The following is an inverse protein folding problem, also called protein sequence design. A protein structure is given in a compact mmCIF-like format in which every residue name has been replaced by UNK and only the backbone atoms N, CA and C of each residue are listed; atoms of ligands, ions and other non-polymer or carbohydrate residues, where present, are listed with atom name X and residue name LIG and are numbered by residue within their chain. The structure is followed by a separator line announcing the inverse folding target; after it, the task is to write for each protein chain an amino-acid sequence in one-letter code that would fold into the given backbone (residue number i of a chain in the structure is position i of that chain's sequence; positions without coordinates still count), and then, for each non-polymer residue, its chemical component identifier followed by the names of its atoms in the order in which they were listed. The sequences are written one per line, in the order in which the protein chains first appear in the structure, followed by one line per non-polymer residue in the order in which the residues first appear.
data_IF_252619746819
#
_entry.id   IF_252619746819
#
_cell.length_a   1.000
_cell.length_b   1.000
_cell.length_c   1.000
_cell.angle_alpha   90.00
_cell.angle_beta   90.00
_cell.angle_gamma   90.00
#
_symmetry.space_group_name_H-M   'P 1'
#
loop_
_entity.id
_entity.type
_entity.pdbx_description
1 polymer ?
#
# COMPACT_ATOMS: atom_id res chain seq x y z
N UNK A 1 -22.65 1.84 9.66
CA UNK A 1 -21.70 0.90 9.85
C UNK A 1 -20.63 1.63 11.01
N UNK A 2 -20.24 0.73 11.87
CA UNK A 2 -19.00 1.08 12.66
C UNK A 2 -17.97 0.63 12.89
N UNK A 3 -17.03 1.25 12.54
CA UNK A 3 -15.69 0.66 12.43
C UNK A 3 -14.56 1.58 13.58
N UNK A 4 -13.81 0.46 13.84
CA UNK A 4 -12.77 1.25 14.71
C UNK A 4 -11.20 0.64 14.35
N UNK A 5 -10.22 1.54 14.20
CA UNK A 5 -9.17 1.13 13.33
C UNK A 5 -7.67 1.77 14.02
N UNK A 6 -6.94 0.30 14.96
CA UNK A 6 -5.97 1.31 15.49
C UNK A 6 -4.37 0.65 14.52
N UNK A 7 -3.55 1.42 14.49
CA UNK A 7 -2.29 1.37 13.95
C UNK A 7 -0.79 2.08 15.22
N UNK A 8 -0.07 1.09 15.16
CA UNK A 8 1.22 1.29 16.32
C UNK A 8 2.46 1.10 15.58
N UNK A 9 3.09 1.88 15.04
CA UNK A 9 4.48 2.10 14.95
C UNK A 9 5.98 1.42 15.88
N UNK A 10 6.01 0.08 15.43
CA UNK A 10 7.11 -0.46 15.64
C UNK A 10 7.96 0.40 16.75
N UNK A 11 8.49 1.18 16.50
CA UNK A 11 9.03 2.12 17.17
C UNK A 11 8.97 3.81 17.28
N UNK A 12 9.21 4.34 18.12
CA UNK A 12 8.78 5.44 18.32
C UNK A 12 9.78 6.61 16.96
N UNK A 13 9.01 8.04 16.69
CA UNK A 13 9.64 8.30 15.46
C UNK A 13 9.80 7.91 14.25
N UNK A 14 9.81 6.24 14.14
CA UNK A 14 9.01 5.74 12.48
C UNK A 14 7.87 5.75 11.70
N UNK A 15 7.91 6.30 11.10
CA UNK A 15 6.60 6.13 10.07
C UNK A 15 5.91 4.56 10.08
N UNK A 16 5.15 4.28 9.82
CA UNK A 16 4.24 3.50 10.09
C UNK A 16 4.01 2.28 8.47
N UNK A 17 4.46 1.54 8.56
CA UNK A 17 4.49 0.91 7.26
C UNK A 17 2.75 0.06 6.78
N UNK A 18 2.06 0.27 7.90
CA UNK A 18 0.99 -0.18 7.68
C UNK A 18 -0.48 0.64 7.08
N UNK A 19 -1.59 0.08 6.65
CA UNK A 19 -2.51 0.86 5.96
C UNK A 19 -3.70 0.35 6.63
N UNK A 20 -4.55 1.04 6.85
CA UNK A 20 -5.74 0.35 7.16
C UNK A 20 -7.08 1.88 7.06
N UNK A 21 -8.14 1.16 6.35
CA UNK A 21 -9.40 2.20 5.70
C UNK A 21 -10.79 1.42 5.48
N UNK A 22 -11.58 2.16 5.70
CA UNK A 22 -12.81 1.23 5.43
C UNK A 22 -13.86 2.38 4.65
N UNK A 23 -15.11 1.76 4.14
CA UNK A 23 -15.95 2.43 3.17
C UNK A 23 -17.21 1.59 4.20
N UNK A 24 -18.44 2.21 3.64
CA UNK A 24 -19.80 0.98 3.85
C UNK A 24 -19.36 -0.22 2.79
N UNK A 25 -19.11 -0.53 1.79
CA UNK A 25 -18.67 -1.30 0.77
C UNK A 25 -17.09 -2.15 1.16
N UNK A 26 -16.42 -1.36 1.50
CA UNK A 26 -14.84 -2.25 1.99
C UNK A 26 -14.13 -2.06 2.67
N UNK A 27 -13.46 -2.69 3.76
CA UNK A 27 -12.29 -2.87 4.33
C UNK A 27 -10.99 -3.35 3.82
N UNK A 28 -9.89 -2.34 3.85
CA UNK A 28 -8.72 -2.60 3.31
C UNK A 28 -7.56 -2.56 4.24
N UNK A 29 -6.77 -3.61 4.69
CA UNK A 29 -5.83 -3.55 5.28
C UNK A 29 -4.12 -3.75 4.49
N UNK A 30 -3.40 -3.04 4.44
CA UNK A 30 -2.24 -3.36 3.92
C UNK A 30 -0.86 -3.52 4.78
N UNK A 31 -0.36 -4.30 5.16
CA UNK A 31 1.22 -4.23 6.29
C UNK A 31 2.77 -4.51 5.21
N UNK A 32 3.07 -3.45 5.72
CA UNK A 32 4.30 -3.17 5.11
C UNK A 32 5.32 -4.46 5.18
N UNK A 33 6.27 -4.50 4.34
CA UNK A 33 7.05 -6.16 4.32
C UNK A 33 8.45 -4.55 3.88
N UNK A 34 8.99 -4.43 4.90
CA UNK A 34 10.08 -2.93 4.37
C UNK A 34 10.90 -3.91 5.06
N UNK A 35 12.22 -3.95 4.39
CA UNK A 35 13.30 -4.21 5.09
C UNK A 35 14.65 -3.75 6.30
N UNK A 36 15.55 -3.84 6.81
CA UNK A 36 15.42 -3.36 7.56
C UNK A 36 16.28 -1.62 7.10
N UNK A 37 16.30 -0.67 8.16
CA UNK A 37 16.66 0.29 7.98
C UNK A 37 18.29 0.69 7.17
N UNK A 38 18.26 1.48 6.09
CA UNK A 38 19.44 1.47 5.38
C UNK A 38 19.67 0.39 4.24
N UNK A 39 19.18 -0.59 4.10
CA UNK A 39 18.92 -1.69 3.10
C UNK A 39 18.38 -1.01 2.05
N UNK A 40 19.50 -0.93 0.68
CA UNK A 40 19.20 -0.76 -0.42
C UNK A 40 18.01 -0.93 -0.95
N UNK A 41 17.28 -0.19 -1.49
CA UNK A 41 16.24 -0.50 -2.09
C UNK A 41 16.00 0.01 -3.44
N UNK A 42 15.18 -0.85 -4.77
CA UNK A 42 15.00 0.05 -5.61
C UNK A 42 13.84 1.23 -6.07
N UNK A 43 13.47 1.50 -4.98
CA UNK A 43 12.12 2.75 -4.66
C UNK A 43 12.78 3.95 -3.60
N UNK A 44 13.02 5.09 -4.07
CA UNK A 44 13.77 6.01 -3.50
C UNK A 44 12.74 6.22 -2.30
N UNK A 45 11.39 6.25 -2.27
CA UNK A 45 10.18 6.75 -0.97
C UNK A 45 9.99 6.21 -0.25
N UNK A 46 10.34 4.42 -0.14
CA UNK A 46 10.29 3.49 0.91
C UNK A 46 8.56 3.01 0.99
N UNK A 47 8.99 2.13 2.01
CA UNK A 47 7.42 0.94 2.33
C UNK A 47 6.13 1.91 2.67
N UNK A 48 6.87 2.67 3.81
CA UNK A 48 5.30 3.14 4.27
C UNK A 48 4.77 4.43 3.64
N UNK A 49 5.59 4.55 2.36
CA UNK A 49 4.98 5.59 0.80
C UNK A 49 4.32 4.36 0.40
N UNK A 50 4.70 3.36 -0.40
CA UNK A 50 4.00 2.84 -1.55
C UNK A 50 2.07 2.14 -0.54
N UNK A 51 2.96 1.61 0.77
CA UNK A 51 1.46 1.20 1.17
C UNK A 51 0.14 2.32 1.24
N UNK A 52 0.78 3.31 1.37
CA UNK A 52 -0.37 4.64 1.43
C UNK A 52 -0.95 4.75 0.54
N UNK A 53 -0.41 4.74 -0.39
CA UNK A 53 -0.99 4.97 -2.04
C UNK A 53 -1.46 3.28 -2.61
N UNK A 54 -1.17 2.95 -2.43
CA UNK A 54 -1.71 1.29 -2.66
C UNK A 54 -3.23 1.48 -2.02
N UNK A 55 -3.08 1.48 -0.54
CA UNK A 55 -4.49 1.23 0.09
C UNK A 55 -5.16 2.00 -0.42
N UNK A 56 -5.53 3.95 -0.73
CA UNK A 56 -6.04 5.07 -1.02
C UNK A 56 -6.59 4.25 -2.85
N UNK A 57 -5.87 4.19 -3.55
CA UNK A 57 -6.32 3.69 -5.03
C UNK A 57 -7.25 2.62 -4.94
N UNK A 58 -6.43 1.09 -4.23
CA UNK A 58 -7.30 0.06 -3.84
C UNK A 58 -8.97 0.59 -3.19
N UNK A 59 -8.70 1.50 -2.34
CA UNK A 59 -9.97 1.76 -1.66
C UNK A 59 -11.03 2.46 -2.31
N UNK A 60 -10.19 3.24 -3.45
CA UNK A 60 -10.79 3.89 -4.30
C UNK A 60 -12.08 3.02 -5.36
N UNK A 61 -11.06 1.92 -6.10
CA UNK A 61 -11.09 1.19 -6.80
C UNK A 61 -12.80 0.36 -6.29
N UNK A 62 -12.36 -0.36 -5.00
CA UNK A 62 -13.65 -1.13 -4.22
C UNK A 62 -14.67 -0.31 -4.16
N UNK A 63 -14.69 0.73 -3.86
CA UNK A 63 -15.62 1.68 -3.57
C UNK A 63 -16.32 2.29 -4.83
N UNK A 64 -15.79 3.01 -6.25
CA UNK A 64 -16.52 3.21 -7.55
C UNK A 64 -16.10 2.63 -8.48
N UNK A 65 -16.17 1.11 -8.76
CA UNK A 65 -15.87 -0.17 -9.49
C UNK A 65 -16.56 -1.28 -9.10
N UNK A 66 -17.91 -1.29 -8.75
CA UNK A 66 -19.32 -2.18 -8.07
C UNK A 66 -19.11 -3.17 -9.85
N UNK A 67 -18.65 -3.38 -10.60
CA UNK A 67 -18.40 -3.83 -12.29
C UNK A 67 -17.20 -4.85 -11.92
N UNK A 68 -16.50 -4.15 -11.36
CA UNK A 68 -14.93 -5.00 -11.19
C UNK A 68 -14.81 -6.07 -10.13
N UNK A 69 -13.95 -7.43 -10.12
CA UNK A 69 -13.66 -7.93 -8.60
C UNK A 69 -12.40 -7.29 -8.29
N UNK A 70 -12.42 -8.13 -6.97
CA UNK A 70 -11.17 -7.46 -6.09
C UNK A 70 -9.69 -7.35 -6.57
N UNK A 71 -9.81 -9.03 -7.28
CA UNK A 71 -8.59 -8.69 -8.10
C UNK A 71 -8.27 -7.64 -8.90
N UNK A 72 -9.48 -8.03 -9.63
CA UNK A 72 -8.91 -6.42 -11.02
C UNK A 72 -8.89 -4.97 -10.22
N UNK A 73 -9.57 -5.04 -9.19
CA UNK A 73 -9.43 -3.61 -8.51
C UNK A 73 -7.85 -3.52 -7.97
N UNK A 74 -7.45 -4.77 -7.10
CA UNK A 74 -5.99 -4.86 -6.71
C UNK A 74 -5.08 -4.81 -7.90
N UNK A 75 -5.05 -5.10 -9.18
CA UNK A 75 -4.65 -5.14 -9.93
C UNK A 75 -4.17 -3.45 -10.76
N UNK A 76 -5.60 -2.88 -10.67
CA UNK A 76 -5.29 -1.04 -11.51
C UNK A 76 -4.65 -0.69 -9.78
N UNK A 77 -4.94 -0.77 -8.69
CA UNK A 77 -4.19 -0.18 -7.46
C UNK A 77 -2.89 -0.44 -8.02
N UNK A 78 -2.34 -1.56 -8.22
CA UNK A 78 -1.03 -1.40 -8.05
C UNK A 78 -0.13 -1.36 -9.37
N UNK A 79 -0.80 -1.11 -10.01
CA UNK A 79 -0.56 -0.68 -11.60
C UNK A 79 -0.10 0.82 -12.00
N UNK A 80 -1.53 1.61 -10.98
CA UNK A 80 -1.34 3.13 -10.75
C UNK A 80 -0.11 3.46 -9.63
N UNK A 81 -0.11 3.08 -8.41
CA UNK A 81 1.13 2.92 -7.88
C UNK A 81 2.41 2.73 -8.26
N UNK A 82 2.37 1.94 -9.55
CA UNK A 82 3.99 1.43 -9.99
C UNK A 82 3.93 2.69 -10.57
N UNK A 83 3.18 2.59 -11.43
CA UNK A 83 3.41 4.25 -12.04
C UNK A 83 3.74 5.70 -12.14
N UNK A 84 3.29 5.98 -10.55
CA UNK A 84 3.83 6.81 -9.68
C UNK A 84 5.44 6.66 -9.44
N UNK A 85 6.08 5.62 -9.42
CA UNK A 85 7.42 5.64 -9.14
C UNK A 85 8.30 6.00 -10.46
N UNK A 86 8.07 6.62 -11.41
CA UNK A 86 8.45 6.96 -13.11
C UNK A 86 9.45 6.07 -12.95
N UNK A 87 10.57 6.53 -13.82
CA UNK A 87 11.68 6.16 -14.59
C UNK A 87 12.77 6.31 -12.95
N UNK A 88 12.59 6.90 -11.82
CA UNK A 88 13.25 7.52 -10.63
C UNK A 88 13.28 6.12 -9.73
N UNK A 89 12.82 4.74 -9.75
CA UNK A 89 12.74 3.73 -9.26
C UNK A 89 12.75 2.46 -10.30
N UNK A 90 13.63 1.68 -9.49
CA UNK A 90 13.84 0.46 -10.51
C UNK A 90 13.13 -0.91 -9.49
N UNK A 91 11.84 -1.33 -9.96
CA UNK A 91 11.12 -2.11 -9.44
C UNK A 91 11.05 -3.24 -9.87
N UNK A 92 12.44 -3.69 -10.34
CA UNK A 92 12.94 -5.31 -10.36
C UNK A 92 13.70 -5.41 -9.25
N UNK A 93 13.95 -4.32 -8.69
CA UNK A 93 15.15 -4.58 -7.64
C UNK A 93 14.40 -5.77 -6.69
N UNK A 94 15.08 -6.78 -6.03
CA UNK A 94 14.16 -7.45 -5.26
C UNK A 94 13.98 -6.96 -3.70
N UNK A 95 14.49 -5.94 -3.33
CA UNK A 95 14.14 -5.53 -1.86
C UNK A 95 13.06 -3.89 -2.47
N UNK A 96 12.94 -3.85 -3.64
CA UNK A 96 11.39 -2.85 -3.92
C UNK A 96 10.30 -3.02 -2.45
N UNK A 97 9.61 -2.11 -2.52
CA UNK A 97 8.67 -2.15 -1.13
C UNK A 97 7.27 -3.59 -1.72
N UNK A 98 7.43 -4.33 -0.32
CA UNK A 98 6.15 -5.05 -0.62
C UNK A 98 5.35 -5.11 0.62
N UNK A 99 4.00 -5.67 0.37
CA UNK A 99 2.67 -5.58 1.73
C UNK A 99 1.92 -6.75 1.34
N UNK A 100 1.35 -7.43 2.26
CA UNK A 100 0.39 -8.24 2.31
C UNK A 100 -0.77 -7.27 2.32
N UNK A 101 -2.01 -8.05 1.59
CA UNK A 101 -3.19 -7.40 2.03
C UNK A 101 -3.91 -7.88 2.05
N UNK A 102 -5.34 -7.35 3.08
CA UNK A 102 -6.28 -8.21 3.64
C UNK A 102 -7.49 -7.68 3.04
#
# INVERSE_FOLDING_TARGET
MQVQLAAQAEQPGRTGEDFAAATSEALVLLAGAGGPPGLASGCRHGTAWYVRRLGVHLLSRLTDRPDRSIAECLADAIAETAALHGARCDLAHPNTPAATVV
#
